data_IF_194776769125
#
_entry.id   IF_194776769125
#
_cell.length_a   1.000
_cell.length_b   1.000
_cell.length_c   1.000
_cell.angle_alpha   90.00
_cell.angle_beta   90.00
_cell.angle_gamma   90.00
#
_symmetry.space_group_name_H-M   'P 1'
#
loop_
_entity.id
_entity.type
_entity.pdbx_description
1 polymer ?
#
# COMPACT_ATOMS: atom_id res chain seq x y z
N UNK A 1 -23.92 -54.91 -19.20
CA UNK A 1 -24.37 -53.81 -18.11
C UNK A 1 -22.89 -53.45 -17.38
N UNK A 2 -21.54 -54.28 -17.68
CA UNK A 2 -20.58 -54.08 -16.15
C UNK A 2 -19.62 -52.99 -16.92
N UNK A 3 -18.75 -52.94 -18.10
CA UNK A 3 -18.30 -52.52 -18.91
C UNK A 3 -18.26 -50.88 -18.21
N UNK A 4 -19.53 -50.37 -18.57
CA UNK A 4 -20.26 -49.04 -18.66
C UNK A 4 -19.82 -48.22 -17.13
N UNK A 5 -20.70 -49.31 -16.18
CA UNK A 5 -20.18 -48.53 -14.93
C UNK A 5 -18.85 -48.42 -13.94
N UNK A 6 -17.78 -49.50 -14.95
CA UNK A 6 -16.67 -49.63 -14.62
C UNK A 6 -16.07 -48.57 -14.82
N UNK A 7 -16.34 -47.97 -16.39
CA UNK A 7 -15.95 -46.73 -17.22
C UNK A 7 -16.30 -45.03 -16.07
N UNK A 8 -17.11 -45.46 -15.61
CA UNK A 8 -18.14 -44.19 -15.02
C UNK A 8 -17.55 -43.89 -13.59
N UNK A 9 -17.25 -45.27 -12.79
CA UNK A 9 -16.65 -45.24 -11.88
C UNK A 9 -15.25 -45.13 -11.48
N UNK A 10 -14.07 -45.26 -12.44
CA UNK A 10 -13.10 -44.71 -12.57
C UNK A 10 -12.72 -43.15 -12.82
N UNK A 11 -13.91 -42.37 -13.73
CA UNK A 11 -14.19 -41.36 -13.79
C UNK A 11 -14.40 -40.57 -12.56
N UNK A 12 -15.75 -41.34 -12.31
CA UNK A 12 -15.55 -40.96 -10.49
C UNK A 12 -14.70 -40.38 -9.63
N UNK A 13 -13.33 -41.36 -9.34
CA UNK A 13 -12.27 -41.42 -9.22
C UNK A 13 -11.61 -40.18 -9.57
N UNK A 14 -11.54 -40.21 -10.28
CA UNK A 14 -10.33 -38.84 -11.24
C UNK A 14 -10.92 -37.95 -10.81
N UNK A 15 -12.53 -37.78 -11.31
CA UNK A 15 -12.64 -36.20 -10.78
C UNK A 15 -12.59 -35.95 -9.28
N UNK A 16 -12.55 -37.52 -8.35
CA UNK A 16 -12.74 -37.14 -6.62
C UNK A 16 -11.35 -36.58 -6.46
N UNK A 17 -9.96 -37.07 -7.28
CA UNK A 17 -8.76 -36.82 -7.27
C UNK A 17 -8.13 -34.99 -7.52
N UNK A 18 -8.81 -35.12 -8.61
CA UNK A 18 -8.57 -33.77 -8.69
C UNK A 18 -9.12 -33.03 -7.87
N UNK A 19 -10.34 -33.08 -7.89
CA UNK A 19 -11.28 -32.09 -6.87
C UNK A 19 -10.56 -31.86 -5.09
N UNK A 20 -9.79 -33.08 -5.09
CA UNK A 20 -8.96 -32.84 -3.52
C UNK A 20 -7.56 -32.20 -3.80
N UNK A 21 -7.44 -32.45 -5.05
CA UNK A 21 -5.77 -31.71 -5.26
C UNK A 21 -5.73 -30.36 -5.58
N UNK A 22 -7.10 -29.67 -5.98
CA UNK A 22 -8.04 -28.77 -6.31
C UNK A 22 -8.30 -27.92 -5.17
N UNK A 23 -8.95 -28.62 -4.24
CA UNK A 23 -9.26 -28.02 -3.22
C UNK A 23 -8.06 -27.73 -1.85
N UNK A 24 -7.19 -28.69 -1.69
CA UNK A 24 -5.79 -28.81 -0.91
C UNK A 24 -5.26 -27.40 -1.45
N UNK A 25 -4.86 -27.06 -3.18
CA UNK A 25 -4.26 -26.17 -3.64
C UNK A 25 -4.94 -24.59 -3.01
N UNK A 26 -5.63 -25.04 -2.92
CA UNK A 26 -7.12 -23.36 -2.89
C UNK A 26 -7.13 -23.05 -1.45
N UNK A 27 -6.88 -24.14 -0.35
CA UNK A 27 -7.00 -23.97 0.91
C UNK A 27 -5.33 -23.27 1.71
N UNK A 28 -4.53 -23.74 0.54
CA UNK A 28 -2.90 -23.36 1.01
C UNK A 28 -2.82 -21.75 0.31
N UNK A 29 -3.66 -21.20 -0.59
CA UNK A 29 -3.67 -20.34 -1.46
C UNK A 29 -4.20 -19.05 -0.56
N UNK A 30 -5.07 -19.79 0.21
CA UNK A 30 -6.50 -18.76 1.14
C UNK A 30 -5.47 -18.68 2.61
N UNK A 31 -4.44 -19.46 3.14
CA UNK A 31 -3.73 -19.45 4.60
C UNK A 31 -2.94 -18.89 4.37
N UNK A 32 -2.14 -19.06 2.86
CA UNK A 32 -0.86 -17.36 2.73
C UNK A 32 -1.79 -16.04 2.53
N UNK A 33 -2.76 -15.83 1.77
CA UNK A 33 -3.83 -14.41 1.39
C UNK A 33 -4.26 -14.46 2.79
N UNK A 34 -4.93 -15.00 4.19
CA UNK A 34 -5.22 -14.62 5.25
C UNK A 34 -3.80 -14.06 5.50
N UNK A 35 -2.44 -14.89 6.05
CA UNK A 35 -1.41 -14.07 6.77
C UNK A 35 -0.89 -13.02 6.00
N UNK A 36 -0.54 -12.88 4.96
CA UNK A 36 -0.43 -11.39 3.83
C UNK A 36 -1.63 -10.47 4.39
N UNK A 37 -2.59 -10.73 4.30
CA UNK A 37 -3.44 -9.37 5.01
C UNK A 37 -3.61 -9.27 6.34
N UNK A 38 -2.97 -10.61 7.04
CA UNK A 38 -3.07 -9.60 8.44
C UNK A 38 -1.94 -9.22 8.81
N UNK A 39 -0.73 -9.41 8.20
CA UNK A 39 0.58 -8.87 8.08
C UNK A 39 0.83 -7.26 7.40
N UNK A 40 0.01 -6.98 6.07
CA UNK A 40 -0.57 -5.63 6.03
C UNK A 40 -1.36 -5.04 6.62
N UNK A 41 -2.61 -5.79 7.27
CA UNK A 41 -3.17 -4.83 8.39
C UNK A 41 -2.44 -4.41 9.51
N UNK A 42 -1.42 -5.19 10.52
CA UNK A 42 -0.65 -4.89 11.25
C UNK A 42 0.58 -3.59 10.49
N UNK A 43 0.51 -4.03 9.55
CA UNK A 43 1.89 -2.52 9.43
C UNK A 43 1.18 -1.52 9.01
N UNK A 44 -0.07 -1.29 8.36
CA UNK A 44 -0.58 -0.21 8.46
C UNK A 44 -1.15 0.34 9.80
N UNK A 45 -1.48 -0.27 10.79
CA UNK A 45 -1.87 0.01 12.45
C UNK A 45 -0.87 0.74 12.63
N UNK A 46 0.37 -0.26 12.90
CA UNK A 46 1.99 0.33 13.47
C UNK A 46 2.35 1.62 12.84
N UNK A 47 2.18 2.26 11.15
CA UNK A 47 1.92 3.05 10.90
C UNK A 47 0.88 4.21 11.70
N UNK A 48 0.12 3.80 11.67
CA UNK A 48 -0.81 4.60 12.09
C UNK A 48 -0.83 5.41 13.15
N UNK A 49 -0.40 4.52 14.00
CA UNK A 49 0.12 4.79 15.42
C UNK A 49 1.28 5.54 15.86
N UNK A 50 2.43 5.35 14.50
CA UNK A 50 3.36 6.41 14.68
C UNK A 50 3.02 7.47 13.74
N UNK A 51 1.83 7.69 12.81
CA UNK A 51 1.88 8.99 12.57
C UNK A 51 1.07 10.16 13.41
N UNK A 52 0.14 9.44 14.49
CA UNK A 52 -0.78 9.95 15.71
C UNK A 52 0.48 10.17 16.61
N UNK A 53 1.52 9.56 16.86
CA UNK A 53 2.35 9.87 18.06
C UNK A 53 3.50 11.49 17.66
N UNK A 54 3.86 11.07 15.96
CA UNK A 54 4.37 12.34 15.05
C UNK A 54 3.22 13.54 15.15
N UNK A 55 2.30 13.64 14.87
CA UNK A 55 0.85 14.65 15.27
C UNK A 55 1.11 15.03 16.73
N UNK A 56 0.86 14.68 18.04
CA UNK A 56 0.81 15.06 19.06
C UNK A 56 2.16 15.57 19.52
N UNK A 57 3.37 14.69 19.08
CA UNK A 57 4.49 15.37 19.65
C UNK A 57 4.78 16.90 18.98
N UNK A 58 4.00 16.92 17.03
CA UNK A 58 4.12 18.46 17.25
C UNK A 58 3.61 19.41 17.59
N UNK A 59 2.14 18.89 17.82
CA UNK A 59 1.14 19.76 19.06
C UNK A 59 1.68 20.59 19.79
N UNK A 60 2.79 19.35 21.09
CA UNK A 60 2.98 19.93 21.92
C UNK A 60 4.38 20.86 21.83
N UNK A 61 5.23 20.72 20.65
CA UNK A 61 6.02 21.20 20.31
C UNK A 61 5.46 23.09 19.77
N UNK A 62 4.45 22.66 18.83
CA UNK A 62 3.72 23.91 18.81
C UNK A 62 3.21 24.71 19.99
N UNK A 63 3.06 23.87 20.84
CA UNK A 63 2.22 24.35 22.22
C UNK A 63 3.32 25.47 22.76
N UNK A 64 5.08 24.62 23.21
CA UNK A 64 5.91 24.99 23.53
C UNK A 64 6.60 25.87 22.88
N UNK A 65 6.40 26.46 21.12
CA UNK A 65 6.90 27.61 20.86
C UNK A 65 5.77 28.49 20.95
N UNK A 66 4.99 28.44 20.99
CA UNK A 66 3.53 29.03 21.59
C UNK A 66 4.35 29.48 22.96
N UNK A 67 4.13 29.47 24.30
CA UNK A 67 4.63 29.40 25.62
C UNK A 67 6.32 30.29 25.47
N UNK A 68 6.92 30.22 25.01
CA UNK A 68 8.24 30.68 24.19
C UNK A 68 8.16 32.10 23.42
N UNK A 69 7.29 31.95 22.65
CA UNK A 69 6.66 33.57 21.86
C UNK A 69 6.06 34.36 22.75
N UNK A 70 5.44 33.79 24.05
CA UNK A 70 4.46 34.68 24.88
C UNK A 70 5.50 35.33 26.14
N UNK A 71 6.86 34.58 26.13
CA UNK A 71 7.58 34.79 27.24
C UNK A 71 8.63 35.46 26.51
N UNK A 72 8.35 37.37 26.03
CA UNK A 72 9.32 37.93 26.14
C UNK A 72 8.40 39.57 27.25
N UNK A 73 8.18 39.29 27.91
CA UNK A 73 8.43 40.41 28.88
C UNK A 73 9.36 41.12 28.99
N UNK A 74 10.73 40.16 29.98
CA UNK A 74 11.91 40.45 29.85
C UNK A 74 12.33 41.54 29.06
N UNK A 75 12.67 41.11 27.86
CA UNK A 75 13.56 41.51 26.79
C UNK A 75 12.77 42.51 26.40
N UNK A 76 11.73 42.81 25.83
CA UNK A 76 10.77 43.96 25.55
C UNK A 76 11.04 45.30 26.93
N UNK A 77 11.04 44.36 28.13
CA UNK A 77 11.53 45.83 29.33
C UNK A 77 12.77 46.36 29.55
N UNK A 78 13.66 45.47 29.24
CA UNK A 78 15.20 46.01 28.66
C UNK A 78 15.53 46.74 27.66
N UNK A 79 14.89 46.14 26.86
CA UNK A 79 15.13 46.65 25.55
C UNK A 79 15.29 48.23 25.35
N UNK A 80 14.33 49.11 25.76
CA UNK A 80 14.34 50.32 25.67
C UNK A 80 15.42 50.97 26.65
N UNK A 81 15.50 50.47 28.09
CA UNK A 81 16.56 50.79 29.08
C UNK A 81 18.14 51.13 28.35
N UNK A 82 18.26 49.47 27.35
CA UNK A 82 19.42 49.47 26.48
C UNK A 82 19.66 50.28 25.59
N UNK A 83 18.35 50.83 25.25
CA UNK A 83 18.61 52.04 23.87
C UNK A 83 18.71 53.14 24.42
N UNK A 84 18.85 53.49 25.67
CA UNK A 84 19.03 55.02 26.37
C UNK A 84 20.01 54.74 27.28
N UNK A 85 20.42 53.77 27.55
CA UNK A 85 21.99 53.44 27.54
C UNK A 85 23.19 53.75 26.17
N UNK A 86 22.76 53.03 25.56
CA UNK A 86 23.35 53.93 24.10
C UNK A 86 23.53 54.77 23.88
N UNK A 87 22.18 55.57 23.73
CA UNK A 87 21.59 57.03 22.76
C UNK A 87 22.39 57.81 23.93
N UNK A 88 22.95 57.60 25.42
CA UNK A 88 23.56 58.38 26.38
C UNK A 88 24.96 58.41 25.77
N UNK A 89 25.40 57.47 25.94
CA UNK A 89 26.97 57.10 25.42
C UNK A 89 27.43 57.46 23.75
N UNK A 90 26.34 57.86 23.31
CA UNK A 90 26.73 58.47 21.75
C UNK A 90 26.33 59.81 22.12
N UNK A 91 25.18 60.55 22.58
CA UNK A 91 25.83 61.48 22.37
C UNK A 91 26.84 62.11 23.59
N UNK A 92 27.31 61.59 24.73
CA UNK A 92 28.29 62.03 25.58
C UNK A 92 29.53 61.22 25.43
N UNK A 93 30.02 61.09 24.57
CA UNK A 93 31.62 60.21 24.75
C UNK A 93 32.38 60.80 25.45
N UNK A 94 32.94 59.79 26.65
CA UNK A 94 33.92 60.08 27.82
C UNK A 94 34.90 61.03 27.00
N UNK A 95 35.51 61.80 27.90
CA UNK A 95 36.30 62.49 27.83
C UNK A 95 37.63 61.82 27.22
N UNK A 96 37.93 60.89 28.01
CA UNK A 96 39.61 59.79 27.79
C UNK A 96 39.23 59.17 26.44
N UNK A 97 37.57 59.14 25.59
CA UNK A 97 37.64 57.82 24.54
C UNK A 97 37.77 59.72 23.37
N UNK A 98 37.20 60.78 23.56
CA UNK A 98 37.96 61.99 22.34
C UNK A 98 39.47 62.02 22.33
N UNK A 99 39.80 61.57 23.17
CA UNK A 99 41.40 61.90 23.21
C UNK A 99 42.54 60.97 22.46
N UNK A 100 41.35 59.09 23.22
CA UNK A 100 42.04 58.59 22.15
C UNK A 100 41.88 58.49 20.88
N UNK A 101 40.72 59.27 20.32
CA UNK A 101 40.80 59.49 19.12
C UNK A 101 41.47 60.72 18.44
N UNK A 102 42.34 61.61 18.89
CA UNK A 102 43.28 62.48 19.11
C UNK A 102 44.55 61.79 18.75
N UNK A 103 44.74 60.78 19.39
CA UNK A 103 46.47 60.24 19.26
C UNK A 103 46.46 59.42 18.65
N UNK A 104 45.35 58.84 17.65
CA UNK A 104 45.38 58.13 16.70
C UNK A 104 46.10 58.55 15.33
N UNK A 105 47.17 58.29 14.64
CA UNK A 105 47.23 59.29 13.16
C UNK A 105 46.08 58.96 12.19
N UNK A 106 45.76 59.40 11.11
CA UNK A 106 44.81 59.25 10.29
C UNK A 106 45.32 58.20 9.38
N UNK A 107 46.62 57.28 9.56
CA UNK A 107 46.38 55.79 8.62
C UNK A 107 46.57 54.62 8.87
N UNK A 108 45.70 54.90 9.97
CA UNK A 108 45.20 53.32 10.50
C UNK A 108 43.71 53.12 10.41
N UNK A 109 43.07 54.26 9.85
CA UNK A 109 41.19 54.31 9.47
C UNK A 109 40.86 53.11 8.26
N UNK A 110 41.34 51.91 8.45
CA UNK A 110 40.41 51.06 7.78
C UNK A 110 39.71 49.50 8.78
N UNK A 111 39.16 49.74 9.52
CA UNK A 111 39.06 49.29 10.85
C UNK A 111 37.95 49.25 11.88
N UNK A 112 37.14 50.02 11.59
CA UNK A 112 35.81 50.84 12.42
C UNK A 112 34.46 50.87 11.82
N UNK A 113 33.85 49.25 11.30
CA UNK A 113 32.91 50.34 11.33
C UNK A 113 31.74 49.22 11.91
N UNK A 114 31.13 49.73 12.85
CA UNK A 114 30.34 48.99 13.59
C UNK A 114 29.53 49.75 14.43
N UNK A 115 28.38 50.11 13.66
CA UNK A 115 27.31 49.09 13.85
C UNK A 115 26.24 50.23 12.36
N UNK A 116 26.12 48.93 11.78
CA UNK A 116 25.35 48.64 10.74
C UNK A 116 24.07 47.64 10.75
N UNK A 117 23.10 47.22 11.12
CA UNK A 117 22.29 45.67 11.17
C UNK A 117 22.54 44.89 9.95
N UNK A 118 22.82 44.38 9.64
CA UNK A 118 22.97 43.52 8.33
C UNK A 118 21.45 42.72 8.81
N UNK A 119 20.51 42.79 8.15
CA UNK A 119 19.12 42.18 7.87
C UNK A 119 19.94 40.37 7.06
N UNK A 120 19.41 39.45 7.34
CA UNK A 120 19.82 38.19 7.24
C UNK A 120 19.51 38.02 5.25
N UNK A 121 20.35 37.52 4.82
CA UNK A 121 19.93 36.56 3.46
C UNK A 121 21.42 36.58 2.72
N UNK A 122 21.86 35.00 2.46
CA UNK A 122 22.86 34.50 1.75
C UNK A 122 23.56 33.07 1.89
N UNK A 123 23.09 31.79 1.95
CA UNK A 123 23.30 31.11 0.35
C UNK A 123 24.53 31.55 -0.12
N UNK A 124 25.46 30.42 -0.09
CA UNK A 124 26.45 29.55 -0.23
C UNK A 124 26.60 29.83 -2.15
N UNK A 125 27.99 30.22 -2.17
CA UNK A 125 28.71 29.29 -3.38
C UNK A 125 30.11 29.37 -3.12
N UNK A 126 30.70 28.81 -2.45
CA UNK A 126 32.09 28.01 -4.34
C UNK A 126 33.00 28.53 -4.95
N UNK A 127 34.12 28.29 -4.59
CA UNK A 127 35.20 27.84 -5.22
C UNK A 127 36.31 28.28 -5.14
N UNK A 128 37.02 27.06 -4.00
CA UNK A 128 38.66 26.84 -4.59
C UNK A 128 38.75 26.28 -5.64
N UNK A 129 40.20 26.02 -5.78
CA UNK A 129 41.18 25.98 -6.66
C UNK A 129 42.30 26.12 -6.43
N UNK A 130 43.75 25.16 -6.16
CA UNK A 130 44.34 24.72 -6.88
C UNK A 130 45.76 25.79 -7.66
N UNK A 131 46.57 25.31 -7.03
CA UNK A 131 47.27 24.19 -6.76
C UNK A 131 49.04 24.71 -6.64
N UNK A 132 49.82 23.61 -5.47
CA UNK A 132 51.29 23.31 -6.19
C UNK A 132 52.49 23.13 -5.00
N UNK A 133 52.38 21.85 -4.86
CA UNK A 133 53.55 21.36 -3.26
C UNK A 133 54.49 21.79 -4.50
N UNK A 134 55.71 21.40 -3.94
CA UNK A 134 57.10 20.19 -4.37
C UNK A 134 58.10 20.47 -3.05
N UNK A 135 58.25 19.23 -2.52
CA UNK A 135 59.76 18.38 -2.47
C UNK A 135 60.68 19.35 -2.13
N UNK A 136 61.35 18.26 -0.83
CA UNK A 136 62.46 17.33 -0.82
C UNK A 136 63.96 18.48 -0.22
N UNK A 137 64.43 18.13 0.94
CA UNK A 137 65.43 17.13 1.69
C UNK A 137 66.73 18.10 1.33
N UNK A 138 68.00 17.60 2.34
CA UNK A 138 69.22 17.90 2.74
C UNK A 138 69.38 19.06 3.74
N UNK A 139 70.20 19.02 4.94
CA UNK A 139 71.17 17.76 5.45
C UNK A 139 71.83 18.16 6.35
N UNK A 140 72.37 18.78 7.12
CA UNK A 140 73.50 19.12 8.59
C UNK A 140 73.68 19.11 9.50
N UNK A 141 74.08 17.84 9.97
CA UNK A 141 75.41 17.57 11.07
C UNK A 141 75.13 18.37 12.59
N UNK A 142 74.64 17.42 13.69
CA UNK A 142 75.33 17.02 14.98
C UNK A 142 75.70 17.81 15.78
N UNK A 143 76.10 18.14 17.01
CA UNK A 143 75.09 16.97 18.13
C UNK A 143 75.63 17.63 19.72
N UNK A 144 75.63 16.97 20.64
CA UNK A 144 74.73 17.09 21.95
C UNK A 144 75.33 17.16 23.23
N UNK A 145 74.58 18.01 24.32
CA UNK A 145 75.41 18.87 25.40
C UNK A 145 75.80 17.32 26.55
N UNK A 146 76.87 17.32 26.80
CA UNK A 146 77.36 16.38 27.33
C UNK A 146 76.95 16.81 29.54
N UNK A 147 77.53 15.70 30.03
CA UNK A 147 76.95 16.23 31.68
C UNK A 147 78.36 16.54 32.22
N UNK A 148 78.09 17.58 33.05
CA UNK A 148 79.18 18.13 33.87
C UNK A 148 79.05 17.31 35.33
N UNK A 149 80.42 16.10 35.58
CA UNK A 149 80.90 15.83 36.19
C UNK A 149 81.12 17.14 37.35
N UNK A 150 80.93 16.65 38.79
CA UNK A 150 81.89 17.01 40.17
C UNK A 150 82.61 17.24 40.00
N UNK A 151 84.09 18.35 40.35
CA UNK A 151 85.24 18.01 40.56
C UNK A 151 85.79 18.81 42.00
N UNK A 152 85.77 18.00 43.16
CA UNK A 152 86.13 18.14 44.15
C UNK A 152 87.66 18.71 44.14
N UNK A 153 88.09 19.48 44.10
CA UNK A 153 89.49 20.20 44.86
C UNK A 153 89.71 20.26 45.90
N UNK A 154 90.28 19.15 46.98
CA UNK A 154 91.29 19.27 48.32
C UNK A 154 92.23 20.72 48.35
N UNK A 155 91.99 21.41 49.23
CA UNK A 155 92.68 22.17 49.31
C UNK A 155 93.06 21.52 50.97
N UNK A 156 94.51 20.77 50.99
CA UNK A 156 95.36 20.79 52.79
C UNK A 156 96.44 21.36 52.65
N UNK A 157 96.31 22.57 53.75
CA UNK A 157 97.90 22.52 54.70
C UNK A 157 97.34 23.15 55.94
N UNK A 158 97.59 22.28 57.58
CA UNK A 158 97.06 23.33 58.39
C UNK A 158 98.52 23.60 58.88
N UNK A 159 98.65 24.65 59.62
CA UNK A 159 99.36 25.44 60.52
C UNK A 159 99.75 26.80 60.41
N UNK A 160 100.42 27.54 61.75
CA UNK A 160 99.02 28.20 62.83
C UNK A 160 99.17 29.95 62.65
N UNK A 161 99.16 30.86 63.57
CA UNK A 161 98.94 32.28 63.38
C UNK A 161 99.80 33.04 63.78
N UNK A 162 100.10 34.14 63.01
CA UNK A 162 100.69 35.34 63.99
C UNK A 162 99.42 36.49 63.99
N UNK A 163 99.68 37.27 64.93
CA UNK A 163 98.98 38.59 65.64
C UNK A 163 98.61 39.24 65.06
N UNK A 164 97.77 40.54 65.08
CA UNK A 164 96.71 41.16 64.88
C UNK A 164 97.55 42.80 65.09
N UNK A 165 97.55 43.28 63.67
CA UNK A 165 97.46 44.82 63.18
C UNK A 165 96.81 46.00 63.45
N UNK A 166 96.84 46.78 63.95
CA UNK A 166 95.63 48.19 64.02
C UNK A 166 94.65 48.08 63.24
N UNK A 167 93.70 49.19 63.64
CA UNK A 167 92.45 49.71 62.67
C UNK A 167 92.53 51.01 61.82
N UNK A 168 92.01 49.71 60.75
CA UNK A 168 92.43 51.11 59.47
C UNK A 168 90.60 51.59 59.06
N UNK A 169 89.94 52.16 60.45
CA UNK A 169 88.49 52.32 60.56
C UNK A 169 88.45 53.73 59.52
N UNK A 170 89.31 54.40 58.58
CA UNK A 170 88.66 55.46 58.12
C UNK A 170 88.58 55.34 56.60
N UNK A 171 88.97 54.16 56.19
CA UNK A 171 88.86 54.10 54.30
C UNK A 171 88.06 53.42 54.37
N UNK A 172 87.35 52.42 55.48
CA UNK A 172 86.02 51.53 55.07
C UNK A 172 84.58 52.11 54.55
N UNK A 173 84.57 53.33 55.71
CA UNK A 173 83.34 53.95 55.10
C UNK A 173 82.91 54.72 54.24
N UNK A 174 83.87 54.84 53.17
CA UNK A 174 83.37 55.35 51.75
C UNK A 174 82.90 53.64 50.91
N UNK A 175 83.43 53.00 51.15
CA UNK A 175 82.89 51.81 50.21
C UNK A 175 82.02 50.90 50.86
N UNK A 176 81.54 51.82 52.65
CA UNK A 176 80.34 50.65 53.07
C UNK A 176 79.01 51.52 52.09
N UNK A 177 78.92 52.83 52.14
CA UNK A 177 77.73 53.24 51.16
C UNK A 177 77.80 52.85 49.73
N UNK A 178 78.99 52.78 49.16
CA UNK A 178 78.27 52.00 47.74
C UNK A 178 77.82 50.34 47.85
N UNK A 179 78.71 49.79 48.65
CA UNK A 179 78.24 48.47 48.93
C UNK A 179 76.87 48.23 49.25
N UNK A 180 76.15 48.83 50.63
CA UNK A 180 75.04 48.90 50.55
C UNK A 180 74.06 48.96 49.75
N UNK A 181 74.37 50.20 48.73
CA UNK A 181 73.38 50.88 47.27
C UNK A 181 73.58 49.33 46.61
N UNK A 182 74.67 48.42 46.44
CA UNK A 182 74.97 47.47 45.66
C UNK A 182 73.74 46.22 46.29
N UNK A 183 73.45 46.35 47.50
CA UNK A 183 72.79 45.66 48.03
C UNK A 183 71.54 46.07 47.86
N UNK A 184 71.13 47.07 48.05
CA UNK A 184 69.63 47.23 48.25
C UNK A 184 69.40 47.11 46.67
N UNK A 185 70.00 47.37 45.62
CA UNK A 185 69.80 47.44 44.11
C UNK A 185 69.91 45.69 43.62
N UNK A 186 70.89 45.04 44.54
CA UNK A 186 70.52 43.37 44.37
C UNK A 186 69.14 42.72 45.04
N UNK A 187 68.97 43.38 45.87
CA UNK A 187 67.79 42.80 47.24
C UNK A 187 66.62 42.86 46.31
N UNK A 188 66.54 44.54 45.89
CA UNK A 188 65.11 44.96 44.88
C UNK A 188 65.53 44.06 43.27
N UNK A 189 66.73 43.58 43.10
CA UNK A 189 66.14 43.24 41.78
C UNK A 189 65.77 41.40 41.77
N UNK A 190 66.45 40.79 43.08
CA UNK A 190 66.52 39.31 43.73
C UNK A 190 64.33 39.44 43.73
N UNK A 191 64.05 40.68 44.70
CA UNK A 191 62.37 40.80 44.58
C UNK A 191 61.68 40.41 43.15
N UNK A 192 62.23 41.39 42.35
CA UNK A 192 61.73 41.39 41.08
C UNK A 192 61.68 40.31 40.73
N UNK A 193 63.10 39.22 40.78
CA UNK A 193 62.89 37.69 40.02
C UNK A 193 62.26 36.81 40.79
N UNK A 194 62.25 36.77 41.80
CA UNK A 194 60.70 36.55 42.92
C UNK A 194 59.71 36.53 42.41
N UNK A 195 59.47 37.99 41.98
CA UNK A 195 58.20 38.22 41.44
C UNK A 195 57.43 37.63 40.21
N UNK A 196 58.39 37.55 38.82
CA UNK A 196 58.04 37.60 37.60
C UNK A 196 58.35 35.48 37.90
N UNK A 197 59.47 35.13 38.36
CA UNK A 197 59.35 32.86 38.42
C UNK A 197 57.85 33.03 39.05
N UNK A 198 57.13 33.61 40.16
CA UNK A 198 55.63 33.45 40.80
C UNK A 198 54.78 33.95 39.70
N UNK A 199 55.03 34.49 39.08
CA UNK A 199 53.96 34.95 37.69
C UNK A 199 53.72 33.85 36.78
N UNK A 200 55.48 33.84 36.72
CA UNK A 200 55.34 32.62 35.19
C UNK A 200 54.67 31.39 35.54
N UNK A 201 54.98 30.57 37.17
CA UNK A 201 54.13 29.85 37.31
C UNK A 201 52.47 29.76 37.74
N UNK A 202 52.60 30.52 37.74
CA UNK A 202 50.91 30.88 38.26
C UNK A 202 50.27 30.70 36.61
N UNK A 203 51.06 31.15 35.83
CA UNK A 203 50.29 31.25 33.97
C UNK A 203 50.77 29.99 33.34
N UNK A 204 51.67 29.36 33.83
CA UNK A 204 52.16 27.56 33.56
C UNK A 204 51.35 27.00 33.08
N UNK A 205 50.74 26.43 34.65
CA UNK A 205 49.64 25.31 34.90
C UNK A 205 48.51 25.65 34.28
N UNK A 206 47.92 26.69 33.86
CA UNK A 206 46.45 26.96 33.25
C UNK A 206 46.32 26.88 31.76
N UNK A 207 48.13 27.12 31.43
CA UNK A 207 48.07 27.61 29.82
C UNK A 207 48.54 25.89 29.56
N UNK A 208 48.99 24.79 30.55
CA UNK A 208 49.18 23.23 29.85
C UNK A 208 47.82 22.85 29.90
N UNK A 209 46.79 23.37 31.01
CA UNK A 209 45.71 22.49 30.80
C UNK A 209 44.67 23.09 30.21
N UNK A 210 45.35 24.43 29.10
CA UNK A 210 44.39 24.77 27.99
C UNK A 210 45.19 24.39 26.92
N UNK A 211 46.33 23.98 26.74
CA UNK A 211 47.05 23.24 25.64
C UNK A 211 46.56 21.69 25.35
N UNK A 212 46.26 21.23 26.67
CA UNK A 212 45.26 19.60 26.65
C UNK A 212 44.16 20.01 26.25
N UNK A 213 42.80 20.83 26.39
CA UNK A 213 41.87 21.29 26.13
C UNK A 213 41.90 21.01 24.89
N UNK A 214 42.39 22.32 24.18
CA UNK A 214 43.09 22.36 22.22
C UNK A 214 42.89 20.69 21.66
N UNK A 215 44.32 20.09 22.42
CA UNK A 215 44.51 18.74 22.03
C UNK A 215 43.77 17.73 21.75
N UNK A 216 42.62 17.78 23.04
CA UNK A 216 41.17 16.84 23.24
C UNK A 216 40.30 17.22 22.17
N UNK A 217 39.98 18.18 22.53
CA UNK A 217 39.12 19.23 21.47
C UNK A 217 39.33 19.12 19.99
N UNK A 218 40.84 18.87 19.57
CA UNK A 218 40.85 19.06 17.75
C UNK A 218 41.28 17.28 17.84
N UNK A 219 41.12 16.47 18.75
CA UNK A 219 41.58 15.36 18.21
C UNK A 219 39.86 15.03 18.17
N UNK A 220 38.74 14.83 18.80
CA UNK A 220 37.57 14.89 18.97
C UNK A 220 37.08 15.23 17.55
N UNK A 221 37.05 16.71 17.05
CA UNK A 221 36.73 17.12 15.46
C UNK A 221 36.98 16.20 14.57
N UNK A 222 38.76 15.52 14.69
CA UNK A 222 39.25 14.76 13.90
C UNK A 222 38.24 13.50 13.60
N UNK A 223 38.44 13.06 14.68
CA UNK A 223 37.16 12.09 14.76
C UNK A 223 35.81 11.88 14.30
N UNK A 224 35.27 13.36 14.67
CA UNK A 224 34.00 13.79 14.05
C UNK A 224 34.15 13.76 12.27
N UNK A 225 35.22 14.28 11.84
CA UNK A 225 35.16 14.51 10.56
C UNK A 225 35.36 13.50 9.51
N UNK A 226 36.51 12.26 10.40
CA UNK A 226 36.70 11.01 9.92
C UNK A 226 35.04 10.09 9.23
N UNK A 227 34.24 10.58 10.77
CA UNK A 227 32.99 9.78 10.84
C UNK A 227 31.92 9.97 9.36
N UNK A 228 32.18 11.98 9.63
CA UNK A 228 31.06 12.48 8.33
C UNK A 228 31.68 11.93 7.10
N UNK A 229 32.92 11.96 6.76
CA UNK A 229 33.45 11.15 5.59
C UNK A 229 32.91 9.72 5.55
N UNK A 230 33.18 9.22 6.38
CA UNK A 230 32.52 7.68 6.14
C UNK A 230 31.06 7.72 5.73
N UNK A 231 30.04 8.53 6.70
CA UNK A 231 28.79 8.80 6.38
C UNK A 231 28.41 9.73 4.49
N UNK A 232 29.63 10.24 4.19
CA UNK A 232 29.29 10.89 3.28
C UNK A 232 29.69 10.02 1.60
N UNK A 233 30.85 9.20 1.90
CA UNK A 233 30.73 8.14 1.01
C UNK A 233 29.75 6.99 1.12
N UNK A 234 29.37 6.70 2.24
CA UNK A 234 27.95 5.94 2.50
C UNK A 234 26.93 5.91 1.37
N UNK A 235 27.08 7.58 1.53
CA UNK A 235 25.41 8.19 1.05
C UNK A 235 25.77 7.92 -0.38
N UNK A 236 26.77 8.90 -0.83
CA UNK A 236 27.48 8.43 -2.05
C UNK A 236 27.23 6.86 -2.98
N UNK A 237 27.89 6.19 -2.62
CA UNK A 237 27.51 4.81 -2.84
C UNK A 237 26.10 4.32 -2.72
N UNK A 238 25.19 4.84 -1.85
CA UNK A 238 24.08 4.63 -1.80
C UNK A 238 23.20 4.92 -2.83
N UNK A 239 23.59 6.34 -3.11
CA UNK A 239 22.68 7.45 -4.22
C UNK A 239 23.61 6.80 -5.59
N UNK A 240 24.30 6.32 -5.95
CA UNK A 240 24.91 5.61 -7.18
C UNK A 240 24.01 4.19 -7.38
N UNK A 241 24.08 3.34 -6.28
CA UNK A 241 23.28 2.35 -6.43
C UNK A 241 21.55 2.39 -6.63
N UNK A 242 20.82 3.72 -6.46
CA UNK A 242 19.72 3.98 -6.49
C UNK A 242 19.61 4.56 -7.90
N UNK A 243 20.51 5.38 -8.41
CA UNK A 243 20.74 5.78 -9.57
C UNK A 243 20.68 4.75 -10.98
N UNK A 244 21.32 3.56 -10.57
CA UNK A 244 21.16 2.12 -11.38
C UNK A 244 19.93 1.50 -11.55
N UNK A 245 19.58 1.51 -10.23
CA UNK A 245 18.04 1.01 -10.44
C UNK A 245 17.04 1.40 -10.84
N UNK A 246 16.97 2.67 -10.79
CA UNK A 246 16.35 4.43 -11.69
C UNK A 246 16.30 4.10 -13.15
N UNK A 247 18.02 3.87 -13.24
CA UNK A 247 18.03 3.48 -14.60
C UNK A 247 17.80 2.23 -15.59
N UNK A 248 17.72 1.43 -14.68
CA UNK A 248 16.95 -0.25 -15.08
C UNK A 248 15.41 -0.23 -14.91
N UNK A 249 14.98 0.53 -14.07
CA UNK A 249 13.49 0.87 -14.18
C UNK A 249 12.57 1.75 -15.25
N UNK A 250 13.66 2.72 -15.85
CA UNK A 250 13.36 3.36 -16.65
C UNK A 250 13.46 2.72 -18.14
N UNK A 251 14.44 1.99 -18.37
CA UNK A 251 14.48 0.76 -19.51
C UNK A 251 13.25 -0.24 -19.93
N UNK A 252 12.49 -0.67 -18.04
CA UNK A 252 11.62 -1.53 -17.98
C UNK A 252 10.54 -0.88 -18.56
N UNK A 253 10.16 -0.03 -17.77
CA UNK A 253 9.43 1.25 -18.20
C UNK A 253 9.13 1.47 -20.09
N UNK A 254 10.22 1.66 -20.37
CA UNK A 254 10.05 1.61 -21.71
C UNK A 254 9.77 0.77 -22.58
N UNK A 255 10.45 -0.67 -22.42
CA UNK A 255 10.24 -1.35 -22.76
C UNK A 255 8.99 -1.95 -22.83
N UNK A 256 8.02 -1.93 -22.00
CA UNK A 256 6.59 -2.18 -21.40
C UNK A 256 5.65 -1.35 -22.26
N UNK A 257 6.11 0.15 -22.32
CA UNK A 257 5.20 0.89 -23.48
C UNK A 257 5.20 0.56 -24.83
N UNK A 258 6.59 0.34 -24.87
CA UNK A 258 6.30 -0.31 -26.60
C UNK A 258 5.51 -1.72 -26.80
N UNK A 259 5.11 -2.57 -25.98
CA UNK A 259 4.81 -3.58 -26.00
C UNK A 259 3.44 -3.86 -25.99
N UNK A 260 2.84 -2.59 -24.75
CA UNK A 260 1.22 -2.70 -24.69
C UNK A 260 0.44 -1.88 -25.24
N UNK A 261 1.38 -1.05 -26.08
CA UNK A 261 -0.13 -0.20 -27.08
C UNK A 261 -0.02 -0.79 -28.63
N UNK A 262 0.87 -1.27 -29.06
CA UNK A 262 0.72 -1.66 -30.37
C UNK A 262 -0.12 -3.43 -30.74
N UNK A 263 0.49 -4.02 -29.70
CA UNK A 263 0.28 -5.25 -29.99
C UNK A 263 -1.65 -5.46 -29.45
N UNK A 264 -1.76 -4.60 -27.86
CA UNK A 264 -3.33 -4.84 -27.96
C UNK A 264 -4.92 -4.26 -28.51
N UNK A 265 -3.71 -3.33 -28.66
CA UNK A 265 -5.07 -2.52 -29.88
C UNK A 265 -5.66 -2.71 -31.00
N UNK A 266 -4.05 -3.76 -31.75
CA UNK A 266 -3.71 -4.30 -33.20
C UNK A 266 -5.22 -5.69 -32.82
N UNK A 267 -4.58 -6.11 -31.79
CA UNK A 267 -5.65 -7.30 -31.73
C UNK A 267 -6.88 -6.72 -31.28
N UNK A 268 -8.04 -5.92 -30.17
CA UNK A 268 -8.86 -5.49 -30.31
C UNK A 268 -9.41 -4.77 -31.44
N UNK A 269 -8.59 -4.39 -32.31
CA UNK A 269 -9.59 -3.96 -33.91
C UNK A 269 -9.77 -5.16 -34.51
N UNK A 270 -9.02 -5.74 -34.39
CA UNK A 270 -8.99 -7.46 -35.37
C UNK A 270 -10.33 -8.01 -34.93
N UNK A 271 -10.75 -7.75 -33.55
CA UNK A 271 -11.75 -8.56 -32.97
C UNK A 271 -12.80 -7.67 -33.59
N UNK A 272 -12.63 -6.68 -32.89
CA UNK A 272 -13.75 -5.56 -33.52
C UNK A 272 -14.34 -5.79 -34.26
N UNK A 273 -13.68 -5.86 -36.11
CA UNK A 273 -14.14 -6.16 -37.57
C UNK A 273 -14.85 -7.33 -37.42
N UNK A 274 -14.01 -9.01 -36.65
CA UNK A 274 -14.79 -10.11 -36.71
C UNK A 274 -16.42 -9.83 -35.87
N UNK A 275 -16.49 -9.13 -34.69
CA UNK A 275 -17.62 -8.51 -33.83
C UNK A 275 -18.28 -8.50 -34.84
N UNK A 276 -18.07 -7.10 -35.79
CA UNK A 276 -19.54 -6.24 -36.70
C UNK A 276 -19.33 -7.51 -37.95
N UNK A 277 -18.86 -8.05 -38.31
CA UNK A 277 -19.30 -9.24 -39.27
C UNK A 277 -19.91 -10.02 -39.25
N UNK A 278 -19.49 -11.00 -38.30
CA UNK A 278 -20.51 -11.72 -37.45
C UNK A 278 -22.31 -11.07 -37.18
N UNK A 279 -22.19 -9.72 -36.23
CA UNK A 279 -23.25 -8.86 -36.51
C UNK A 279 -24.38 -8.58 -37.28
N UNK A 280 -23.36 -8.09 -38.44
CA UNK A 280 -24.29 -7.71 -39.89
C UNK A 280 -24.54 -8.90 -40.46
N UNK A 281 -23.87 -10.53 -40.42
CA UNK A 281 -24.25 -11.27 -40.86
C UNK A 281 -25.44 -12.11 -39.86
N UNK A 282 -25.57 -11.67 -38.66
CA UNK A 282 -26.62 -12.35 -37.92
C UNK A 282 -28.41 -11.55 -38.18
N UNK A 283 -28.29 -10.06 -37.93
CA UNK A 283 -28.80 -9.32 -38.10
C UNK A 283 -29.58 -9.10 -39.58
N UNK A 284 -28.49 -9.08 -40.79
CA UNK A 284 -28.92 -8.65 -41.84
C UNK A 284 -29.85 -9.93 -43.10
N UNK A 285 -29.21 -11.08 -42.26
CA UNK A 285 -29.52 -12.07 -43.15
C UNK A 285 -30.90 -13.52 -42.49
N UNK A 286 -30.92 -13.48 -41.04
CA UNK A 286 -31.50 -14.51 -40.38
C UNK A 286 -32.83 -13.43 -39.85
N UNK A 287 -32.48 -12.44 -39.12
CA UNK A 287 -33.71 -11.98 -38.64
C UNK A 287 -34.04 -10.92 -39.94
N UNK A 288 -33.31 -10.20 -40.62
CA UNK A 288 -34.38 -10.11 -41.65
C UNK A 288 -34.81 -10.87 -42.72
N UNK A 289 -35.01 -11.72 -42.63
CA UNK A 289 -35.41 -12.63 -43.48
C UNK A 289 -37.12 -13.34 -43.09
N UNK A 290 -36.53 -13.33 -41.28
CA UNK A 290 -37.87 -13.84 -40.39
C UNK A 290 -38.83 -12.84 -40.70
N UNK A 291 -38.40 -11.33 -40.41
CA UNK A 291 -39.12 -10.19 -40.47
C UNK A 291 -40.19 -9.93 -41.92
N UNK A 292 -39.38 -10.77 -42.74
CA UNK A 292 -39.59 -10.33 -43.94
C UNK A 292 -40.85 -11.30 -44.46
N UNK A 293 -40.95 -12.55 -43.72
CA UNK A 293 -41.66 -13.73 -43.98
C UNK A 293 -42.86 -13.20 -43.28
N UNK A 294 -42.88 -12.75 -41.78
CA UNK A 294 -43.39 -12.50 -40.66
C UNK A 294 -44.42 -11.27 -41.54
N UNK A 295 -43.87 -9.99 -42.29
CA UNK A 295 -44.59 -9.20 -42.68
C UNK A 295 -45.52 -9.05 -44.08
N UNK A 296 -45.06 -10.84 -44.84
CA UNK A 296 -46.09 -11.55 -45.68
C UNK A 296 -47.11 -11.87 -45.30
N UNK A 297 -46.96 -12.53 -44.43
CA UNK A 297 -48.11 -13.35 -43.46
C UNK A 297 -48.93 -12.87 -43.07
N UNK A 298 -48.92 -11.77 -42.13
CA UNK A 298 -49.61 -10.45 -41.97
C UNK A 298 -50.06 -9.59 -43.00
N UNK A 299 -49.69 -9.30 -43.94
CA UNK A 299 -50.20 -9.04 -45.59
C UNK A 299 -51.05 -9.98 -45.89
N UNK A 300 -50.59 -11.09 -46.35
CA UNK A 300 -51.92 -12.26 -46.25
C UNK A 300 -52.70 -12.34 -45.25
N UNK A 301 -53.21 -12.44 -44.38
CA UNK A 301 -53.99 -12.35 -43.23
C UNK A 301 -54.62 -11.03 -43.50
N UNK A 302 -54.32 -9.87 -43.74
CA UNK A 302 -55.12 -9.00 -43.68
C UNK A 302 -55.46 -8.90 -45.11
N UNK A 303 -55.27 -9.43 -45.98
CA UNK A 303 -55.72 -9.65 -47.55
C UNK A 303 -56.56 -10.38 -47.46
N UNK A 304 -57.35 -10.55 -46.59
CA UNK A 304 -58.12 -12.59 -46.50
C UNK A 304 -59.76 -11.37 -46.29
N UNK A 305 -60.80 -11.62 -47.42
CA UNK A 305 -62.27 -11.25 -47.55
C UNK A 305 -62.92 -11.59 -46.54
N UNK A 306 -63.88 -10.62 -45.80
CA UNK A 306 -64.54 -10.23 -44.76
C UNK A 306 -65.37 -11.26 -44.76
N UNK A 307 -65.77 -11.77 -46.27
CA UNK A 307 -67.04 -12.86 -46.42
C UNK A 307 -66.70 -14.06 -46.23
N UNK A 308 -64.99 -14.43 -46.74
CA UNK A 308 -64.48 -15.92 -46.04
C UNK A 308 -64.06 -16.38 -44.71
N UNK A 309 -63.82 -14.87 -43.81
CA UNK A 309 -63.85 -15.46 -42.64
C UNK A 309 -65.18 -15.68 -41.66
N UNK A 310 -66.03 -15.03 -42.65
CA UNK A 310 -67.92 -15.65 -41.90
C UNK A 310 -68.01 -16.99 -42.03
N UNK A 311 -67.76 -17.04 -43.25
CA UNK A 311 -67.96 -18.57 -44.30
C UNK A 311 -67.47 -19.85 -42.88
N UNK A 312 -66.26 -19.08 -42.82
CA UNK A 312 -64.91 -20.14 -41.77
C UNK A 312 -65.08 -20.54 -40.34
N UNK A 313 -65.82 -18.94 -40.24
CA UNK A 313 -66.51 -18.86 -38.48
C UNK A 313 -67.67 -19.94 -38.77
N UNK A 314 -68.85 -19.54 -39.76
CA UNK A 314 -70.00 -20.80 -39.87
C UNK A 314 -70.11 -22.09 -39.90
N UNK A 315 -68.41 -22.70 -40.73
CA UNK A 315 -67.99 -23.82 -40.80
C UNK A 315 -67.80 -24.22 -39.57
N UNK A 316 -66.77 -23.91 -38.90
CA UNK A 316 -66.17 -23.42 -37.46
C UNK A 316 -67.43 -24.34 -36.39
N UNK A 317 -68.31 -23.29 -36.49
CA UNK A 317 -69.11 -23.23 -35.16
C UNK A 317 -70.31 -24.55 -35.40
N UNK A 318 -70.82 -24.55 -37.07
CA UNK A 318 -71.42 -25.90 -37.73
C UNK A 318 -71.11 -27.17 -37.01
N UNK A 319 -69.50 -26.98 -37.53
CA UNK A 319 -68.88 -28.51 -37.35
C UNK A 319 -68.84 -28.91 -35.67
N UNK A 320 -68.36 -27.95 -34.86
CA UNK A 320 -68.65 -27.75 -33.13
C UNK A 320 -69.77 -28.20 -32.84
N UNK A 321 -71.20 -27.73 -33.28
CA UNK A 321 -72.59 -27.97 -33.11
C UNK A 321 -72.71 -29.32 -32.90
N UNK A 322 -72.43 -29.80 -34.68
CA UNK A 322 -72.38 -31.60 -35.15
C UNK A 322 -71.74 -32.10 -34.31
N UNK A 323 -70.77 -32.36 -33.85
CA UNK A 323 -69.83 -33.04 -33.19
C UNK A 323 -70.65 -33.07 -31.78
N UNK A 324 -71.03 -32.06 -31.31
CA UNK A 324 -71.93 -32.03 -30.00
C UNK A 324 -73.43 -33.36 -30.03
N UNK A 325 -73.92 -32.53 -31.15
CA UNK A 325 -74.76 -33.59 -31.62
C UNK A 325 -74.99 -34.81 -31.69
N UNK A 326 -74.00 -35.54 -32.40
CA UNK A 326 -73.22 -37.02 -32.39
C UNK A 326 -72.93 -37.55 -31.06
N UNK A 327 -72.02 -36.75 -30.41
CA UNK A 327 -71.92 -37.46 -29.30
C UNK A 327 -72.68 -37.54 -28.41
N UNK A 328 -73.83 -36.68 -28.12
CA UNK A 328 -75.48 -37.02 -28.04
C UNK A 328 -75.75 -38.42 -28.30
N UNK A 329 -76.27 -38.45 -29.55
CA UNK A 329 -76.95 -39.38 -30.05
C UNK A 329 -75.98 -40.76 -29.78
N UNK A 330 -74.52 -40.76 -29.51
CA UNK A 330 -74.10 -41.99 -29.38
C UNK A 330 -74.23 -42.32 -27.50
N UNK A 331 -74.22 -41.61 -26.72
CA UNK A 331 -74.83 -41.78 -25.26
C UNK A 331 -75.69 -42.34 -25.48
N UNK A 332 -76.62 -41.97 -25.93
CA UNK A 332 -78.32 -42.25 -25.76
C UNK A 332 -78.17 -43.46 -26.26
N UNK A 333 -77.33 -44.43 -27.94
CA UNK A 333 -77.51 -45.32 -28.31
C UNK A 333 -76.93 -46.32 -27.39
N UNK A 334 -75.71 -45.72 -26.50
CA UNK A 334 -74.91 -46.96 -25.77
C UNK A 334 -75.58 -47.15 -24.56
N UNK A 335 -76.44 -46.31 -23.68
CA UNK A 335 -77.11 -46.42 -22.85
C UNK A 335 -78.49 -47.30 -23.10
N UNK A 336 -79.05 -47.43 -24.24
CA UNK A 336 -80.14 -48.19 -24.54
C UNK A 336 -79.32 -49.61 -24.50
N UNK A 337 -78.53 -49.49 -25.69
CA UNK A 337 -77.70 -50.88 -25.44
C UNK A 337 -77.06 -51.55 -24.64
N UNK A 338 -76.72 -50.46 -23.22
CA UNK A 338 -76.64 -51.28 -22.24
C UNK A 338 -77.73 -51.51 -21.21
N UNK A 339 -78.67 -50.96 -21.30
CA UNK A 339 -80.26 -50.98 -20.95
C UNK A 339 -80.89 -52.67 -21.18
N UNK A 340 -80.47 -53.05 -22.99
CA UNK A 340 -80.94 -54.23 -23.22
C UNK A 340 -79.88 -55.09 -22.87
N UNK A 341 -79.11 -55.18 -22.65
CA UNK A 341 -77.54 -56.33 -22.47
C UNK A 341 -78.34 -56.57 -20.82
N UNK A 342 -78.21 -55.68 -19.79
CA UNK A 342 -78.98 -55.42 -18.63
C UNK A 342 -80.01 -56.54 -18.76
N UNK A 343 -81.13 -55.94 -19.87
CA UNK A 343 -82.21 -56.99 -19.60
C UNK A 343 -81.83 -58.51 -20.22
N UNK A 344 -81.09 -58.69 -20.99
CA UNK A 344 -80.79 -59.83 -21.52
C UNK A 344 -79.63 -60.62 -20.67
N UNK A 345 -78.54 -60.11 -19.68
CA UNK A 345 -78.16 -60.41 -18.52
C UNK A 345 -79.04 -61.21 -17.90
N UNK A 346 -79.89 -60.65 -17.21
CA UNK A 346 -81.10 -60.57 -16.18
C UNK A 346 -82.22 -61.82 -16.11
N UNK A 347 -82.25 -62.44 -17.86
CA UNK A 347 -82.80 -62.93 -18.30
C UNK A 347 -81.89 -64.46 -18.38
N UNK A 348 -80.63 -63.99 -18.65
CA UNK A 348 -79.70 -65.43 -18.74
C UNK A 348 -78.54 -66.30 -17.59
N UNK A 349 -79.40 -65.10 -16.44
CA UNK A 349 -78.78 -65.12 -14.95
C UNK A 349 -79.77 -66.31 -14.29
N UNK A 350 -78.92 -67.81 -14.15
CA UNK A 350 -79.93 -68.62 -13.76
C UNK A 350 -80.95 -68.23 -12.09
N UNK A 351 -82.09 -68.62 -12.67
CA UNK A 351 -82.93 -68.14 -10.84
C UNK A 351 -82.11 -68.73 -10.12
N UNK A 352 -81.63 -68.36 -8.97
CA UNK A 352 -82.09 -69.09 -7.46
C UNK A 352 -82.47 -70.05 -7.46
N UNK A 353 -82.46 -71.23 -7.23
CA UNK A 353 -83.11 -72.34 -7.19
C UNK A 353 -84.22 -71.67 -5.61
N UNK A 354 -85.06 -71.45 -5.83
CA UNK A 354 -85.93 -71.45 -4.72
C UNK A 354 -86.40 -72.91 -4.09
N UNK A 355 -85.03 -73.06 -2.96
CA UNK A 355 -85.46 -74.17 -1.74
C UNK A 355 -86.92 -73.80 -1.07
N UNK A 356 -87.79 -73.95 -1.81
CA UNK A 356 -89.48 -74.21 -1.35
C UNK A 356 -90.30 -75.11 -1.31
N UNK A 357 -91.34 -75.37 -0.78
CA UNK A 357 -91.92 -76.43 -1.35
C UNK A 357 -92.32 -76.51 -2.96
N UNK A 358 -92.78 -77.61 -3.19
CA UNK A 358 -92.80 -77.68 -4.74
C UNK A 358 -94.56 -77.03 -4.87
N UNK A 359 -94.62 -76.41 -5.86
CA UNK A 359 -95.82 -75.96 -6.19
C UNK A 359 -96.58 -76.92 -7.03
N UNK A 360 -98.03 -77.40 -6.12
CA UNK A 360 -98.64 -78.57 -7.20
C UNK A 360 -99.43 -77.51 -7.95
N UNK A 361 -99.22 -78.55 -9.58
CA UNK A 361 -100.21 -77.91 -10.84
C UNK A 361 -102.09 -78.00 -10.35
N UNK A 362 -102.12 -76.53 -10.14
CA UNK A 362 -103.52 -76.79 -10.50
C UNK A 362 -104.76 -77.25 -11.17
N UNK A 363 -104.16 -77.82 -12.06
CA UNK A 363 -104.63 -78.45 -13.27
C UNK A 363 -103.95 -79.69 -14.45
N UNK A 364 -104.46 -80.18 -14.54
CA UNK A 364 -103.52 -81.43 -15.65
C UNK A 364 -104.18 -80.73 -17.11
N UNK A 365 -103.18 -80.43 -17.98
CA UNK A 365 -103.12 -79.97 -19.15
C UNK A 365 -103.71 -80.80 -20.49
N UNK A 366 -104.59 -81.08 -20.68
CA UNK A 366 -105.23 -82.45 -21.74
C UNK A 366 -104.18 -82.15 -22.83
N UNK A 367 -103.92 -83.46 -23.59
CA UNK A 367 -103.15 -83.69 -24.38
C UNK A 367 -103.76 -83.40 -25.77
N UNK A 368 -103.51 -82.32 -26.15
CA UNK A 368 -103.85 -82.26 -27.85
C UNK A 368 -103.03 -83.02 -28.79
N UNK A 369 -103.58 -84.23 -29.16
CA UNK A 369 -102.95 -84.98 -30.73
C UNK A 369 -102.56 -83.70 -31.67
N UNK A 370 -101.88 -82.43 -31.61
CA UNK A 370 -101.17 -82.22 -32.83
C UNK A 370 -100.56 -82.82 -33.62
N UNK A 371 -100.56 -83.64 -34.10
CA UNK A 371 -100.05 -83.63 -36.00
C UNK A 371 -99.34 -82.87 -36.53
N UNK A 372 -97.86 -82.90 -36.25
CA UNK A 372 -96.57 -81.72 -37.05
C UNK A 372 -96.65 -82.81 -38.30
N UNK A 373 -97.23 -82.20 -39.36
CA UNK A 373 -96.63 -82.61 -40.65
C UNK A 373 -95.03 -82.02 -40.61
N UNK A 374 -93.84 -82.64 -41.38
CA UNK A 374 -92.56 -82.26 -41.29
C UNK A 374 -92.84 -81.44 -42.94
N UNK A 375 -92.69 -80.15 -42.91
CA UNK A 375 -92.34 -79.28 -44.46
C UNK A 375 -90.86 -78.34 -43.37
N UNK A 376 -90.21 -78.57 -44.54
CA UNK A 376 -88.49 -77.65 -44.98
C UNK A 376 -88.33 -76.54 -43.98
N UNK A 377 -87.07 -76.58 -43.91
CA UNK A 377 -86.69 -74.93 -43.81
C UNK A 377 -87.34 -74.05 -44.83
N UNK A 378 -87.34 -73.01 -44.05
CA UNK A 378 -87.26 -71.49 -45.07
C UNK A 378 -86.53 -70.55 -43.96
N UNK A 379 -85.63 -70.11 -44.05
CA UNK A 379 -84.80 -68.90 -44.00
C UNK A 379 -85.63 -67.58 -44.07
N UNK A 380 -86.69 -67.06 -43.11
CA UNK A 380 -87.23 -65.77 -43.24
C UNK A 380 -86.61 -64.41 -42.16
N UNK A 381 -85.39 -64.48 -42.68
CA UNK A 381 -84.68 -63.02 -41.94
C UNK A 381 -84.10 -62.18 -43.06
N UNK A 382 -84.50 -62.12 -44.67
CA UNK A 382 -84.71 -61.18 -45.99
C UNK A 382 -85.42 -60.50 -46.06
N UNK A 383 -87.06 -61.06 -45.66
CA UNK A 383 -88.18 -60.84 -46.23
C UNK A 383 -88.70 -59.53 -45.65
N UNK A 384 -88.57 -59.32 -44.48
CA UNK A 384 -89.08 -58.39 -43.25
C UNK A 384 -88.11 -56.68 -43.55
N UNK A 385 -87.14 -57.39 -44.13
CA UNK A 385 -86.16 -55.93 -44.42
C UNK A 385 -86.27 -54.96 -45.58
N UNK A 386 -86.97 -55.99 -46.80
CA UNK A 386 -87.49 -55.30 -48.22
C UNK A 386 -88.42 -54.20 -47.75
N UNK A 387 -89.47 -54.48 -46.82
CA UNK A 387 -91.08 -53.69 -46.51
C UNK A 387 -90.95 -52.52 -45.60
N UNK A 388 -89.51 -52.65 -44.94
CA UNK A 388 -89.32 -51.40 -44.18
C UNK A 388 -88.73 -50.06 -44.93
N UNK A 389 -88.14 -50.49 -45.57
CA UNK A 389 -87.33 -49.13 -46.17
C UNK A 389 -87.09 -48.67 -48.01
N UNK A 390 -89.00 -49.28 -48.55
CA UNK A 390 -89.40 -48.29 -49.48
C UNK A 390 -89.56 -47.49 -49.42
N UNK A 391 -88.51 -46.31 -50.00
CA UNK A 391 -88.54 -45.01 -50.11
C UNK A 391 -89.75 -44.44 -51.12
N UNK A 392 -90.75 -44.29 -50.30
CA UNK A 392 -91.76 -43.22 -51.27
C UNK A 392 -91.01 -41.87 -51.77
N UNK A 393 -91.18 -41.62 -53.00
CA UNK A 393 -90.67 -40.27 -53.81
C UNK A 393 -91.06 -38.89 -52.95
#
# INVERSE_FOLDING_TARGET
MTKACLKKRVQVKLVEYNFREVNYVSEQCQKKFEKTSENARIFSERQGKAKQEKYSTNEELTDKIRTNKREPPMFDEIRPEYNRYQNILLKRPPSEWQEALRTTDPESQQGYTFFKSPDSGLKSSLITGSERGLDSSAGGVLPPPHTDTLVYLQCSQCTPPPPPPPPLQEKLELFSSEAHQILDLVTEFTDQVLSLTRISNWVDEPLKELMQDIETNSRKMEEDDEKLMLQLDEMKDRIASDQERAATLKRKVQLHDSLKTEDHDTMSDALGVKITEVHRCCVDSKLSSVEYRISLLFQFLESIPKENLETLRLIKDSERRSRLREEQLRLEKEKHLEMLKRCKQRSMDESKKKTGRKLRPRCFPVEQKITVSKEDNIPAEEELHAFLFEDDE
#
